data_IF_693385455134
#
_entry.id   IF_693385455134
#
_cell.length_a   1.000
_cell.length_b   1.000
_cell.length_c   1.000
_cell.angle_alpha   90.00
_cell.angle_beta   90.00
_cell.angle_gamma   90.00
#
_symmetry.space_group_name_H-M   'P 1'
#
loop_
_entity.id
_entity.type
_entity.pdbx_description
1 polymer ?
#
# COMPACT_ATOMS: atom_id res chain seq x y z
N UNK A 1 -5.14 1.70 24.73
CA UNK A 1 -6.10 2.91 23.63
C UNK A 1 -6.30 4.45 24.76
N UNK A 2 -6.23 5.17 24.36
CA UNK A 2 -6.85 6.39 25.10
C UNK A 2 -8.31 6.89 24.36
N UNK A 3 -9.21 6.62 24.90
CA UNK A 3 -10.63 7.06 25.27
C UNK A 3 -11.16 8.47 24.92
N UNK A 4 -12.61 8.26 24.86
CA UNK A 4 -13.13 9.82 25.27
C UNK A 4 -13.37 10.58 23.56
N UNK A 5 -13.57 10.03 22.33
CA UNK A 5 -13.36 10.75 21.43
C UNK A 5 -14.77 10.71 21.11
N UNK A 6 -15.43 12.11 20.68
CA UNK A 6 -17.24 12.16 20.82
C UNK A 6 -17.08 11.66 18.86
N UNK A 7 -18.59 11.17 18.37
CA UNK A 7 -18.89 11.15 17.16
C UNK A 7 -19.25 12.30 16.68
N UNK A 8 -18.77 12.40 15.19
CA UNK A 8 -19.05 13.37 14.30
C UNK A 8 -20.10 13.25 13.76
N UNK A 9 -21.00 14.58 12.91
CA UNK A 9 -22.19 14.91 12.68
C UNK A 9 -22.09 14.68 11.10
N UNK A 10 -21.05 14.90 10.45
CA UNK A 10 -20.97 15.09 8.92
C UNK A 10 -20.01 14.63 8.15
N UNK A 11 -20.41 13.62 7.31
CA UNK A 11 -19.99 12.68 6.42
C UNK A 11 -19.60 13.30 5.33
N UNK A 12 -18.51 13.90 4.19
CA UNK A 12 -18.59 14.36 2.53
C UNK A 12 -17.78 13.92 1.92
N UNK A 13 -18.58 12.59 0.71
CA UNK A 13 -17.30 12.25 0.23
C UNK A 13 -16.42 13.20 -0.81
N UNK A 14 -16.68 14.27 -0.80
CA UNK A 14 -15.72 15.30 -1.61
C UNK A 14 -14.23 15.49 -0.87
N UNK A 15 -14.54 15.04 0.59
CA UNK A 15 -13.27 15.26 1.36
C UNK A 15 -12.76 14.00 1.49
N UNK A 16 -12.96 12.85 0.83
CA UNK A 16 -12.20 11.38 1.02
C UNK A 16 -10.89 11.17 0.15
N UNK A 17 -11.04 12.16 -0.99
CA UNK A 17 -9.68 11.95 -2.02
C UNK A 17 -8.54 13.16 -1.99
N UNK A 18 -9.23 14.25 -1.01
CA UNK A 18 -7.80 14.97 -0.24
C UNK A 18 -7.38 14.83 0.65
N UNK A 19 -7.72 13.42 1.44
CA UNK A 19 -7.41 13.21 2.51
C UNK A 19 -6.80 12.04 2.63
N UNK A 20 -6.69 10.74 1.78
CA UNK A 20 -6.73 9.64 1.93
C UNK A 20 -5.40 9.08 0.29
N UNK A 21 -4.63 8.56 1.24
CA UNK A 21 -3.15 8.36 0.45
C UNK A 21 -4.07 7.27 -0.65
N UNK A 22 -3.59 7.69 -1.90
CA UNK A 22 -3.74 6.52 -3.21
C UNK A 22 -2.78 5.09 -3.11
N UNK A 23 -3.37 4.11 -3.61
CA UNK A 23 -2.39 3.27 -3.72
C UNK A 23 -1.00 3.37 -4.85
N UNK A 24 -0.77 4.15 -5.18
CA UNK A 24 -0.20 4.49 -6.97
C UNK A 24 0.52 5.97 -6.38
N UNK A 25 0.26 6.51 -5.10
CA UNK A 25 0.82 7.95 -4.45
C UNK A 25 2.12 7.40 -4.56
N UNK A 26 3.40 8.62 -5.11
CA UNK A 26 4.88 8.76 -4.50
C UNK A 26 5.30 9.09 -3.41
N UNK A 27 6.50 8.67 -3.06
CA UNK A 27 7.04 8.82 -1.43
C UNK A 27 6.57 10.14 -1.27
N UNK A 28 7.03 11.21 -2.12
CA UNK A 28 7.05 12.61 -1.99
C UNK A 28 5.62 13.13 -1.31
N UNK A 29 4.43 12.27 -1.92
CA UNK A 29 2.89 12.30 -1.75
C UNK A 29 2.63 11.74 -0.27
N UNK A 30 3.02 10.61 -0.26
CA UNK A 30 2.75 10.01 1.20
C UNK A 30 3.50 10.72 2.12
N UNK A 31 4.56 11.21 2.29
CA UNK A 31 5.27 12.30 2.91
C UNK A 31 4.28 13.20 3.55
N UNK A 32 3.83 13.90 2.25
CA UNK A 32 3.01 15.40 2.26
C UNK A 32 1.61 15.01 3.25
N UNK A 33 1.05 13.98 2.73
CA UNK A 33 -0.28 13.62 3.25
C UNK A 33 0.01 12.83 4.73
N UNK A 34 1.03 12.53 5.15
CA UNK A 34 1.10 11.98 6.31
C UNK A 34 1.60 13.28 7.31
N UNK A 35 2.52 13.84 6.93
CA UNK A 35 2.50 15.19 7.56
C UNK A 35 1.63 16.13 7.58
N UNK A 36 0.47 16.33 6.69
CA UNK A 36 -0.80 17.01 6.91
C UNK A 36 -1.58 16.54 8.16
N UNK A 37 -1.14 15.40 8.46
CA UNK A 37 -1.52 14.70 9.72
C UNK A 37 -1.06 14.63 10.79
N UNK A 38 -0.08 15.62 11.02
CA UNK A 38 1.04 15.76 11.83
C UNK A 38 1.96 14.25 12.42
N UNK A 39 1.93 13.67 11.25
CA UNK A 39 3.03 12.22 11.71
C UNK A 39 3.68 12.19 10.33
N UNK A 40 5.27 11.64 11.25
CA UNK A 40 6.25 11.51 10.62
C UNK A 40 6.62 10.87 9.79
N UNK A 41 7.54 11.04 8.88
CA UNK A 41 7.76 9.57 7.84
C UNK A 41 8.58 8.17 8.74
N UNK A 42 8.40 8.28 9.73
CA UNK A 42 9.08 7.07 10.82
C UNK A 42 7.48 6.47 11.36
N UNK A 43 6.41 7.42 11.35
CA UNK A 43 5.12 6.66 11.60
C UNK A 43 4.50 6.27 10.54
N UNK A 44 4.54 7.08 9.09
CA UNK A 44 4.27 6.73 7.44
C UNK A 44 4.66 5.26 7.39
N UNK A 45 5.64 5.27 7.40
CA UNK A 45 6.73 3.61 7.46
C UNK A 45 5.95 2.78 8.63
N UNK A 46 5.57 2.77 9.58
CA UNK A 46 5.05 2.05 10.66
C UNK A 46 3.67 2.05 10.26
N UNK A 47 2.66 2.77 10.16
CA UNK A 47 1.61 2.32 9.78
C UNK A 47 1.02 2.08 8.36
N UNK A 48 1.82 1.86 7.50
CA UNK A 48 1.98 0.82 5.94
C UNK A 48 2.42 -0.58 6.82
N UNK A 49 2.82 -0.65 7.48
CA UNK A 49 3.21 -2.45 8.24
C UNK A 49 1.58 -2.79 8.36
N UNK A 50 0.63 -2.13 8.31
CA UNK A 50 -0.68 -2.77 8.57
C UNK A 50 -0.87 -3.28 7.17
N UNK A 51 -0.73 -3.21 6.06
CA UNK A 51 -0.79 -4.07 4.71
C UNK A 51 0.12 -5.45 5.48
N UNK A 52 0.41 -6.09 6.24
CA UNK A 52 0.46 -7.25 6.41
C UNK A 52 -0.37 -7.98 6.47
N UNK A 53 -1.60 -7.77 6.67
CA UNK A 53 -3.06 -8.16 7.26
C UNK A 53 -4.21 -8.24 5.87
N UNK A 54 -4.73 -8.53 5.57
CA UNK A 54 -5.72 -7.99 4.58
C UNK A 54 -5.76 -8.72 2.98
N UNK A 55 -6.35 -7.85 2.09
CA UNK A 55 -6.78 -7.85 0.87
C UNK A 55 -6.53 -6.68 0.03
N UNK A 56 -6.56 -6.81 -1.03
CA UNK A 56 -6.74 -5.52 -2.27
C UNK A 56 -7.67 -6.32 -3.11
N UNK A 57 -8.42 -5.20 -4.19
CA UNK A 57 -8.94 -5.42 -4.92
C UNK A 57 -7.63 -5.30 -6.18
N UNK A 58 -8.32 -5.65 -7.70
CA UNK A 58 -6.89 -5.43 -8.58
C UNK A 58 -6.79 -4.54 -9.16
N UNK A 59 -8.11 -3.83 -9.49
CA UNK A 59 -8.02 -2.14 -9.72
C UNK A 59 -6.92 -1.44 -8.55
N UNK A 60 -6.65 -1.36 -7.41
CA UNK A 60 -5.65 -0.85 -6.66
C UNK A 60 -4.29 -0.75 -7.15
N UNK A 61 -3.99 -1.99 -8.03
CA UNK A 61 -2.23 -2.39 -8.08
C UNK A 61 -2.41 -2.37 -9.87
N UNK A 62 -3.48 -2.29 -10.61
CA UNK A 62 -3.17 -2.64 -12.31
C UNK A 62 -2.34 -2.15 -12.88
N UNK A 63 -2.01 -1.21 -12.45
CA UNK A 63 -1.03 0.12 -13.12
C UNK A 63 0.30 -0.63 -12.92
N UNK A 64 0.36 -1.82 -12.34
CA UNK A 64 2.00 -2.52 -12.05
C UNK A 64 1.53 -3.70 -12.66
N UNK A 65 0.91 -4.01 -14.04
CA UNK A 65 0.60 -5.34 -14.38
C UNK A 65 0.44 -5.07 -15.77
N UNK A 66 1.29 -6.00 -16.52
CA UNK A 66 2.68 -6.77 -16.31
C UNK A 66 3.70 -5.84 -15.94
N UNK A 67 4.59 -6.69 -14.88
CA UNK A 67 5.61 -5.42 -14.65
C UNK A 67 6.61 -5.24 -15.19
N UNK A 68 6.95 -3.83 -15.62
CA UNK A 68 7.65 -3.04 -16.37
C UNK A 68 9.49 -3.21 -15.59
N UNK A 69 10.40 -4.78 -15.94
CA UNK A 69 11.24 -4.94 -15.66
C UNK A 69 12.38 -3.72 -15.50
N UNK A 70 12.10 -2.45 -16.21
CA UNK A 70 13.33 -1.70 -16.47
C UNK A 70 12.95 -0.44 -15.56
N UNK A 71 11.86 -0.39 -14.90
CA UNK A 71 11.28 0.26 -13.81
C UNK A 71 11.81 -0.35 -11.87
N UNK A 72 13.15 0.25 -11.56
CA UNK A 72 13.93 -0.12 -10.45
C UNK A 72 12.75 -0.49 -9.37
N UNK A 73 11.14 0.21 -9.08
CA UNK A 73 10.28 -0.13 -8.62
C UNK A 73 9.38 -1.30 -9.07
N UNK A 74 9.67 -2.24 -10.09
CA UNK A 74 8.62 -3.30 -10.50
C UNK A 74 8.50 -3.80 -9.58
N UNK A 75 6.97 -4.91 -9.62
CA UNK A 75 6.97 -6.10 -8.95
C UNK A 75 7.91 -7.32 -9.08
N UNK A 76 8.13 -7.67 -8.01
CA UNK A 76 8.56 -9.26 -8.22
C UNK A 76 7.74 -9.90 -9.30
N UNK A 77 8.93 -11.05 -10.24
CA UNK A 77 7.70 -11.25 -11.40
C UNK A 77 7.17 -12.25 -11.22
N UNK A 78 7.49 -12.77 -10.05
CA UNK A 78 7.00 -14.42 -9.52
C UNK A 78 5.78 -14.16 -8.98
N UNK A 79 5.71 -13.13 -7.96
CA UNK A 79 4.42 -12.27 -7.77
C UNK A 79 3.25 -11.72 -8.50
N UNK A 80 4.00 -11.14 -9.66
CA UNK A 80 3.37 -10.66 -10.63
C UNK A 80 2.75 -11.78 -11.55
N UNK A 81 3.01 -12.27 -11.79
CA UNK A 81 2.02 -13.97 -12.62
C UNK A 81 1.15 -14.41 -11.64
N UNK A 82 1.75 -14.67 -10.47
CA UNK A 82 0.68 -15.09 -9.16
C UNK A 82 -0.76 -14.29 -9.14
N UNK A 83 -0.63 -13.09 -9.47
CA UNK A 83 -1.60 -12.17 -9.21
C UNK A 83 -2.45 -11.86 -10.36
N UNK A 84 -1.64 -11.78 -11.42
CA UNK A 84 -2.29 -11.36 -12.85
C UNK A 84 -3.16 -12.25 -12.87
N UNK A 85 -3.00 -13.78 -13.36
CA UNK A 85 -4.23 -14.81 -13.29
C UNK A 85 -5.57 -14.61 -12.47
N UNK A 86 -5.23 -14.11 -11.43
CA UNK A 86 -6.55 -13.58 -10.48
C UNK A 86 -7.04 -12.76 -10.95
N UNK A 87 -6.58 -11.49 -11.30
CA UNK A 87 -6.70 -9.89 -11.95
C UNK A 87 -7.80 -10.19 -13.33
N UNK A 88 -7.14 -11.04 -13.56
CA UNK A 88 -7.64 -11.35 -15.19
C UNK A 88 -9.05 -11.77 -15.22
N UNK A 89 -9.89 -11.92 -14.46
CA UNK A 89 -10.99 -12.31 -13.75
C UNK A 89 -12.27 -10.82 -14.19
N UNK A 90 -13.36 -11.06 -14.59
CA UNK A 90 -14.28 -9.87 -14.62
C UNK A 90 -14.96 -9.84 -12.71
N UNK A 91 -15.01 -8.49 -13.11
CA UNK A 91 -15.98 -8.08 -11.51
C UNK A 91 -14.60 -7.57 -10.20
N UNK A 92 -13.40 -7.13 -10.87
CA UNK A 92 -12.33 -6.89 -9.86
C UNK A 92 -11.80 -6.99 -8.72
N UNK A 93 -11.39 -9.17 -8.93
CA UNK A 93 -11.50 -9.99 -7.99
C UNK A 93 -10.07 -9.17 -6.91
N UNK A 94 -10.33 -9.85 -5.67
CA UNK A 94 -9.72 -9.49 -4.37
C UNK A 94 -8.18 -10.64 -4.63
N UNK A 95 -7.21 -9.87 -4.14
CA UNK A 95 -6.03 -10.60 -3.39
C UNK A 95 -5.16 -10.56 -2.18
N UNK A 96 -4.85 -11.43 -1.49
CA UNK A 96 -3.92 -11.49 -0.56
C UNK A 96 -3.17 -10.35 -0.22
N UNK A 97 -3.04 -9.23 0.39
CA UNK A 97 -1.56 -8.00 0.21
C UNK A 97 -0.05 -9.16 1.31
N UNK A 98 -0.46 -9.72 1.78
CA UNK A 98 1.35 -11.08 1.99
C UNK A 98 0.74 -12.04 1.81
N UNK A 99 1.65 -12.52 0.76
CA UNK A 99 1.43 -13.98 0.55
C UNK A 99 1.96 -14.69 1.53
N UNK A 100 2.88 -14.25 2.10
CA UNK A 100 3.65 -15.64 3.31
C UNK A 100 3.00 -15.91 4.39
N UNK A 101 2.39 -14.43 5.51
CA UNK A 101 1.54 -14.47 6.25
C UNK A 101 0.07 -14.20 6.29
N UNK A 102 -0.92 -14.27 5.16
CA UNK A 102 -1.70 -13.33 5.52
C UNK A 102 -3.09 -13.38 6.06
N UNK A 103 -2.47 -13.95 7.50
CA UNK A 103 -3.85 -13.86 8.57
C UNK A 103 -2.80 -13.39 9.70
N UNK A 104 -1.38 -12.57 9.99
CA UNK A 104 -0.65 -12.65 10.77
C UNK A 104 -0.13 -11.34 10.67
N UNK A 105 -0.38 -10.27 11.63
CA UNK A 105 0.17 -9.01 11.79
C UNK A 105 1.49 -8.79 12.30
N UNK A 106 2.54 -9.09 11.36
CA UNK A 106 3.62 -9.11 11.79
C UNK A 106 4.51 -8.46 11.02
N UNK A 107 6.01 -8.56 10.76
CA UNK A 107 6.93 -7.49 9.68
C UNK A 107 7.13 -8.55 8.67
N UNK A 108 6.55 -9.48 8.04
CA UNK A 108 6.86 -10.15 6.71
C UNK A 108 6.44 -8.69 5.94
N UNK A 109 5.62 -8.17 5.49
CA UNK A 109 5.40 -6.75 5.36
C UNK A 109 6.56 -6.22 4.47
N UNK A 110 7.81 -5.67 5.57
CA UNK A 110 8.45 -5.39 5.66
C UNK A 110 9.70 -5.63 4.70
N UNK A 111 9.73 -6.86 4.93
CA UNK A 111 10.50 -8.46 3.94
C UNK A 111 10.21 -8.27 2.51
N UNK A 112 8.88 -8.33 2.76
CA UNK A 112 8.22 -8.10 1.11
C UNK A 112 8.67 -7.28 0.49
N UNK A 113 8.45 -5.53 1.10
CA UNK A 113 8.72 -4.05 0.64
C UNK A 113 10.54 -4.69 0.05
N UNK A 114 11.20 -5.00 0.76
CA UNK A 114 12.71 -5.36 0.10
C UNK A 114 13.03 -6.03 -0.78
N UNK A 115 11.89 -7.62 -1.04
CA UNK A 115 11.63 -8.47 -1.98
C UNK A 115 10.98 -7.90 -3.34
N UNK A 116 10.59 -6.35 -3.24
CA UNK A 116 9.62 -6.13 -4.12
C UNK A 116 8.30 -7.08 -4.35
N UNK A 117 8.15 -7.30 -3.20
CA UNK A 117 6.44 -8.20 -3.17
C UNK A 117 5.51 -8.01 -2.49
N UNK A 118 5.32 -6.81 -2.94
CA UNK A 118 4.07 -5.71 -2.38
C UNK A 118 3.37 -5.34 -3.49
N UNK A 119 1.81 -4.87 -3.11
CA UNK A 119 1.07 -5.16 -4.29
C UNK A 119 0.87 -3.75 -4.90
N UNK A 120 1.14 -2.46 -3.88
CA UNK A 120 0.55 -1.29 -4.15
C UNK A 120 2.37 -0.26 -4.69
N UNK A 121 1.94 0.72 -5.52
CA UNK A 121 3.34 1.59 -5.95
C UNK A 121 3.39 1.96 -4.65
N UNK A 122 2.54 2.71 -3.69
CA UNK A 122 2.82 3.53 -2.93
C UNK A 122 3.68 2.45 -1.88
N UNK A 123 3.47 1.32 -1.57
CA UNK A 123 4.20 0.24 -1.19
C UNK A 123 5.76 0.25 -1.21
N UNK A 124 5.47 0.22 -2.71
CA UNK A 124 7.24 -0.21 -3.37
C UNK A 124 8.21 1.33 -3.18
N UNK A 125 7.38 2.08 -3.05
CA UNK A 125 8.17 3.58 -3.07
C UNK A 125 8.63 4.05 -1.47
N UNK A 126 8.82 2.94 -0.99
CA UNK A 126 8.86 2.97 0.51
C UNK A 126 10.40 2.59 0.24
N UNK A 127 10.95 1.60 -0.74
CA UNK A 127 12.35 1.30 -0.58
C UNK A 127 13.22 2.43 -1.27
N UNK A 128 12.53 3.51 -1.31
CA UNK A 128 13.78 4.40 -2.37
C UNK A 128 14.53 4.74 -0.88
N UNK A 129 15.79 5.66 -1.73
CA UNK A 129 17.11 5.83 -0.55
C UNK A 129 16.23 7.34 0.21
N UNK A 130 15.61 7.61 0.25
CA UNK A 130 14.84 8.98 0.81
C UNK A 130 14.15 8.55 1.98
N UNK A 131 14.20 7.50 2.06
CA UNK A 131 13.27 6.79 3.44
C UNK A 131 13.74 6.93 4.70
N UNK A 132 15.48 7.14 4.55
CA UNK A 132 16.37 6.96 5.42
C UNK A 132 16.79 9.04 5.99
N UNK A 133 16.25 9.43 5.26
CA UNK A 133 16.66 11.32 5.81
C UNK A 133 15.88 12.21 6.50
#
# INVERSE_FOLDING_TARGET
MPAGRYDGNVSLASETLSNLPLPFATLQMLKDMFASKGLTVDEMVTLSGAHSVGISHCSSFSDRLPPNLSDPSAMDATLAASVQVKCNRTGDPVVVQDLRTPGDLDNQYYRNVLDKKVLFKSDAALRSSETGA
#
